data_IF_587615449934
#
_entry.id   IF_587615449934
#
_cell.length_a   1.000
_cell.length_b   1.000
_cell.length_c   1.000
_cell.angle_alpha   90.00
_cell.angle_beta   90.00
_cell.angle_gamma   90.00
#
_symmetry.space_group_name_H-M   'P 1'
#
loop_
_entity.id
_entity.type
_entity.pdbx_description
1 polymer ?
#
# COMPACT_ATOMS: atom_id res chain seq x y z
N UNK A 1 20.69 6.49 12.31
CA UNK A 1 21.85 7.07 11.01
C UNK A 1 20.90 8.77 10.27
N UNK A 2 21.64 9.18 10.19
CA UNK A 2 20.90 10.63 10.06
C UNK A 2 19.95 10.55 8.38
N UNK A 3 19.90 9.67 7.90
CA UNK A 3 18.71 9.05 7.04
C UNK A 3 17.33 8.48 7.64
N UNK A 4 17.34 8.62 8.81
CA UNK A 4 15.99 7.84 9.51
C UNK A 4 15.96 8.75 10.20
N UNK A 5 13.93 8.84 10.33
CA UNK A 5 12.98 9.59 11.23
C UNK A 5 12.59 8.75 11.93
N UNK A 6 12.35 8.58 13.27
CA UNK A 6 11.58 8.00 13.86
C UNK A 6 10.36 8.92 15.23
N UNK A 7 8.94 8.51 15.06
CA UNK A 7 8.02 9.02 15.60
C UNK A 7 7.60 8.33 16.12
N UNK A 8 6.63 8.36 17.40
CA UNK A 8 5.29 7.75 17.97
C UNK A 8 4.37 7.53 16.85
N UNK A 9 4.47 8.90 16.30
CA UNK A 9 2.82 8.77 15.39
C UNK A 9 3.60 9.90 14.59
N UNK A 10 2.99 9.67 13.32
CA UNK A 10 3.14 10.92 11.82
C UNK A 10 1.86 10.56 11.29
N UNK A 11 1.21 11.78 10.97
CA UNK A 11 -0.16 11.42 10.07
C UNK A 11 0.15 10.75 8.53
N UNK A 12 0.06 9.96 8.62
CA UNK A 12 0.42 9.60 7.23
C UNK A 12 0.19 9.81 6.10
N UNK A 13 -0.46 10.52 5.67
CA UNK A 13 -1.02 11.67 4.66
C UNK A 13 0.01 12.59 4.72
N UNK A 14 0.93 13.12 5.51
CA UNK A 14 2.28 13.88 5.50
C UNK A 14 3.11 13.43 5.00
N UNK A 15 3.47 11.75 4.72
CA UNK A 15 4.22 11.56 4.46
C UNK A 15 4.37 10.43 3.16
N UNK A 16 2.99 9.83 2.84
CA UNK A 16 2.78 9.27 1.33
C UNK A 16 3.25 9.98 0.19
N UNK A 17 2.15 11.10 -0.05
CA UNK A 17 2.40 11.71 -1.16
C UNK A 17 3.66 12.22 -1.90
N UNK A 18 5.02 12.06 -0.22
CA UNK A 18 6.75 11.98 -0.60
C UNK A 18 7.24 10.74 -0.89
N UNK A 19 6.40 9.90 -0.99
CA UNK A 19 7.11 8.06 -0.65
C UNK A 19 7.64 7.70 -1.96
N UNK A 20 8.53 7.02 -2.03
CA UNK A 20 8.55 5.92 -3.67
C UNK A 20 7.76 4.77 -3.30
N UNK A 21 8.07 4.46 -2.35
CA UNK A 21 7.57 3.21 -2.16
C UNK A 21 6.89 2.79 -0.36
N UNK A 22 6.06 2.00 -0.30
CA UNK A 22 5.52 1.81 1.42
C UNK A 22 6.06 0.74 1.77
N UNK A 23 6.34 0.28 2.99
CA UNK A 23 6.60 -0.69 3.89
C UNK A 23 5.67 -1.13 5.21
N UNK A 24 4.74 -2.12 5.39
CA UNK A 24 3.94 -1.70 5.97
C UNK A 24 3.82 -3.59 6.57
N UNK A 25 2.57 -3.66 7.54
CA UNK A 25 2.27 -4.87 7.92
C UNK A 25 0.77 -5.21 7.54
N UNK A 26 1.00 -4.43 6.06
CA UNK A 26 -0.54 -4.64 4.85
C UNK A 26 -1.88 -4.57 5.54
N UNK A 27 -2.19 -3.56 6.54
CA UNK A 27 -3.47 -3.08 7.12
C UNK A 27 -4.18 -2.58 5.34
N UNK A 28 -5.63 -2.84 5.86
CA UNK A 28 -6.37 -2.01 4.53
C UNK A 28 -6.22 -0.73 4.37
N UNK A 29 -6.59 0.25 5.68
CA UNK A 29 -6.36 1.66 5.85
C UNK A 29 -4.95 2.14 4.75
N UNK A 30 -3.57 1.20 5.31
CA UNK A 30 -1.79 1.60 4.12
C UNK A 30 -2.16 1.22 3.16
N UNK A 31 -2.63 0.19 2.57
CA UNK A 31 -2.47 -0.68 1.60
C UNK A 31 -3.79 0.25 0.89
N UNK A 32 -4.70 0.81 1.14
CA UNK A 32 -5.62 1.58 0.20
C UNK A 32 -5.09 3.15 -0.03
N UNK A 33 -4.68 3.26 0.93
CA UNK A 33 -4.10 4.73 0.60
C UNK A 33 -2.38 4.89 0.15
N UNK A 34 -1.74 3.75 0.19
CA UNK A 34 -0.93 3.73 -0.71
C UNK A 34 -1.40 3.43 -2.16
N UNK A 35 -2.17 2.52 -2.70
CA UNK A 35 -2.68 1.87 -3.93
C UNK A 35 -3.50 3.64 -4.37
N UNK A 36 -4.23 4.27 -3.44
CA UNK A 36 -4.85 5.41 -4.03
C UNK A 36 -3.94 6.85 -4.28
N UNK A 37 -2.68 6.46 -4.45
CA UNK A 37 -1.59 7.40 -4.40
C UNK A 37 -0.76 6.77 -5.71
N UNK A 38 -1.12 5.59 -6.08
CA UNK A 38 -0.19 4.70 -6.85
C UNK A 38 1.18 4.00 -6.43
N UNK A 39 1.33 4.06 -4.77
CA UNK A 39 2.69 3.51 -4.91
C UNK A 39 2.96 2.22 -4.61
N UNK A 40 3.81 1.62 -4.79
CA UNK A 40 4.14 0.07 -4.87
C UNK A 40 4.52 -0.32 -3.00
N UNK A 41 4.00 -1.06 -3.10
CA UNK A 41 4.29 -1.93 -1.22
C UNK A 41 5.15 -3.12 -1.61
N UNK A 42 5.97 -3.27 -0.23
CA UNK A 42 5.61 -4.50 0.61
C UNK A 42 5.35 -4.83 1.28
N UNK A 43 4.49 -5.62 1.70
CA UNK A 43 3.91 -6.56 3.06
C UNK A 43 4.34 -6.77 3.80
N UNK A 44 4.45 -7.27 5.15
CA UNK A 44 5.38 -8.25 6.39
C UNK A 44 3.79 -8.64 6.52
N UNK A 45 2.79 -9.28 5.91
CA UNK A 45 1.45 -9.39 7.53
C UNK A 45 2.00 -10.15 8.62
N UNK A 46 1.02 -9.96 9.79
CA UNK A 46 1.43 -11.08 10.92
C UNK A 46 0.30 -11.21 11.19
N UNK A 47 -1.60 -10.62 11.59
CA UNK A 47 -2.25 -11.38 11.57
C UNK A 47 -4.45 -10.58 10.87
N UNK A 48 -4.97 -11.20 11.24
CA UNK A 48 -6.27 -10.38 10.88
C UNK A 48 -6.62 -10.52 9.59
N UNK A 49 -6.76 -9.40 8.63
CA UNK A 49 -6.95 -9.16 7.36
C UNK A 49 -5.71 -9.14 6.76
N UNK A 50 -4.62 -8.34 7.47
CA UNK A 50 -2.83 -8.42 6.65
C UNK A 50 -2.52 -8.98 5.83
N UNK A 51 -2.64 -10.48 5.86
CA UNK A 51 -2.35 -11.68 5.01
C UNK A 51 -3.07 -11.90 3.19
N UNK A 52 -4.33 -11.40 3.48
CA UNK A 52 -5.01 -11.41 2.33
C UNK A 52 -5.02 -9.87 1.40
N UNK A 53 -5.06 -8.75 2.00
CA UNK A 53 -4.99 -8.01 1.31
C UNK A 53 -3.50 -7.40 0.95
N UNK A 54 -2.22 -8.41 1.69
CA UNK A 54 -0.68 -8.24 1.42
C UNK A 54 -0.95 -9.35 0.02
N UNK A 55 -1.24 -10.28 0.60
CA UNK A 55 -1.76 -10.86 -0.94
C UNK A 55 -2.69 -10.46 -2.59
N UNK A 56 -3.69 -9.79 -2.00
CA UNK A 56 -4.01 -8.81 -3.09
C UNK A 56 -3.23 -8.13 -3.79
N UNK A 57 -2.56 -7.39 -3.10
CA UNK A 57 -1.31 -6.25 -3.34
C UNK A 57 -0.12 -6.92 -4.48
N UNK A 58 0.12 -8.12 -4.02
CA UNK A 58 1.00 -9.09 -4.44
C UNK A 58 0.18 -9.71 -6.13
N UNK A 59 -1.06 -10.51 -6.02
CA UNK A 59 -1.67 -10.59 -7.04
C UNK A 59 -1.75 -9.49 -8.00
N UNK A 60 -2.53 -8.55 -7.98
CA UNK A 60 -2.76 -6.89 -8.62
C UNK A 60 -1.16 -6.71 -9.10
N UNK A 61 0.09 -6.97 -8.83
CA UNK A 61 1.40 -6.59 -9.44
C UNK A 61 1.83 -5.99 -8.74
N UNK A 62 1.24 -5.07 -7.64
CA UNK A 62 1.41 -3.59 -7.09
C UNK A 62 2.61 -3.39 -6.15
N UNK A 63 2.75 -4.77 -5.30
CA UNK A 63 3.81 -4.99 -4.44
C UNK A 63 4.20 -6.48 -4.16
N UNK A 64 5.22 -6.64 -3.27
CA UNK A 64 5.92 -7.51 -2.96
C UNK A 64 5.47 -8.31 -1.59
N UNK A 65 5.81 -9.80 -1.34
CA UNK A 65 5.06 -10.03 0.23
C UNK A 65 6.44 -10.44 0.78
N UNK A 66 6.36 -10.57 2.05
CA UNK A 66 7.80 -10.99 3.06
C UNK A 66 7.31 -11.68 3.93
N UNK A 67 7.92 -12.73 4.94
CA UNK A 67 6.99 -13.34 5.63
C UNK A 67 7.66 -12.98 7.08
N UNK A 68 6.87 -12.69 8.27
CA UNK A 68 7.62 -11.55 8.92
C UNK A 68 8.52 -12.60 9.81
N UNK A 69 8.25 -14.16 9.79
CA UNK A 69 8.79 -14.71 10.89
C UNK A 69 10.48 -15.28 9.75
N UNK A 70 10.68 -14.99 8.98
CA UNK A 70 11.96 -15.73 7.93
C UNK A 70 12.45 -14.24 7.55
N UNK A 71 11.78 -13.44 7.61
CA UNK A 71 12.67 -12.14 7.20
C UNK A 71 13.69 -11.58 7.38
N UNK A 72 14.71 -10.53 6.61
CA UNK A 72 15.91 -10.37 7.97
C UNK A 72 16.32 -9.07 6.81
N UNK A 73 17.21 -8.39 7.37
CA UNK A 73 17.47 -6.55 6.69
C UNK A 73 17.74 -6.66 5.01
N UNK A 74 18.73 -7.99 4.63
CA UNK A 74 19.06 -8.35 3.48
C UNK A 74 17.73 -8.37 2.49
N UNK A 75 17.07 -9.53 2.73
CA UNK A 75 15.74 -9.59 1.93
C UNK A 75 14.98 -8.23 1.77
N UNK A 76 14.45 -7.86 3.08
CA UNK A 76 14.18 -6.53 2.94
C UNK A 76 14.60 -5.18 2.30
N UNK A 77 15.75 -5.13 2.11
CA UNK A 77 16.39 -4.16 1.00
C UNK A 77 16.76 -5.13 -0.23
N UNK A 78 17.13 -6.02 -0.63
CA UNK A 78 16.55 -6.65 -2.06
C UNK A 78 15.01 -6.36 -2.80
N UNK A 79 14.11 -6.79 -1.66
CA UNK A 79 12.90 -6.08 -2.13
C UNK A 79 12.59 -4.82 -2.63
N UNK A 80 13.02 -4.49 -1.65
CA UNK A 80 12.53 -2.75 -2.04
C UNK A 80 13.17 -2.16 -2.86
N UNK A 81 14.80 -2.74 -3.28
CA UNK A 81 15.34 -2.43 -4.54
C UNK A 81 14.78 -3.21 -5.45
N UNK A 82 14.15 -3.95 -5.66
CA UNK A 82 13.37 -4.39 -6.45
C UNK A 82 12.10 -3.35 -6.96
N UNK A 83 11.06 -3.12 -5.48
CA UNK A 83 10.37 -2.77 -5.85
C UNK A 83 9.99 -0.91 -6.51
N UNK A 84 11.90 -0.18 -6.36
CA UNK A 84 12.09 1.04 -6.75
C UNK A 84 12.41 1.30 -7.82
N UNK A 85 13.19 -0.18 -8.35
CA UNK A 85 13.86 -0.69 -9.75
C UNK A 85 12.77 -0.83 -11.07
N UNK A 86 12.20 -1.84 -10.54
CA UNK A 86 10.93 -2.65 -11.65
C UNK A 86 10.25 -1.57 -11.68
N UNK A 87 9.17 -1.24 -13.01
CA UNK A 87 8.64 -0.10 -13.20
C UNK A 87 7.47 -0.88 -13.08
N UNK A 88 7.07 -1.97 -13.26
CA UNK A 88 6.35 -2.93 -13.63
C UNK A 88 4.83 -2.65 -12.14
N UNK A 89 5.64 -3.00 -10.63
CA UNK A 89 5.22 -2.21 -9.81
C UNK A 89 4.42 -0.92 -9.48
N UNK A 90 4.60 -0.29 -10.05
CA UNK A 90 4.73 1.26 -9.93
C UNK A 90 3.61 1.50 -11.37
N UNK A 91 3.62 0.54 -12.14
CA UNK A 91 2.56 0.73 -13.34
C UNK A 91 1.18 0.19 -12.85
N UNK A 92 1.51 -1.07 -12.22
CA UNK A 92 0.14 -1.37 -11.62
C UNK A 92 -0.63 -0.57 -10.45
N UNK A 93 0.32 -0.34 -9.45
CA UNK A 93 -0.45 0.57 -8.62
C UNK A 93 -1.10 1.95 -8.98
N UNK A 94 -0.29 2.63 -10.04
CA UNK A 94 -0.56 3.47 -10.64
C UNK A 94 -1.83 3.50 -11.48
N UNK A 95 -2.41 2.23 -12.29
CA UNK A 95 -3.36 1.70 -13.05
C UNK A 95 -4.58 1.52 -11.74
N UNK A 96 -4.43 0.96 -10.50
CA UNK A 96 -5.23 0.65 -9.13
C UNK A 96 -5.68 2.06 -8.92
N UNK A 97 -4.65 2.96 -8.68
CA UNK A 97 -4.79 4.53 -8.16
C UNK A 97 -6.04 4.86 -9.08
N UNK A 98 -5.63 4.76 -10.41
CA UNK A 98 -6.54 5.47 -11.74
C UNK A 98 -8.17 4.88 -11.70
N UNK A 99 -8.08 3.21 -11.21
CA UNK A 99 -9.25 2.97 -11.25
C UNK A 99 -10.11 3.49 -9.87
N UNK A 100 -9.68 3.43 -8.42
CA UNK A 100 -9.99 4.37 -7.35
C UNK A 100 -10.38 5.58 -7.48
N UNK A 101 -9.91 6.39 -8.46
CA UNK A 101 -10.17 7.59 -9.00
C UNK A 101 -11.47 7.74 -9.34
N UNK A 102 -11.82 6.79 -10.26
CA UNK A 102 -13.14 6.32 -11.05
C UNK A 102 -14.09 6.12 -10.49
N UNK A 103 -13.86 5.49 -9.21
CA UNK A 103 -15.17 5.05 -8.09
C UNK A 103 -16.17 6.27 -8.10
N UNK A 104 -17.43 6.02 -7.55
CA UNK A 104 -18.33 6.89 -7.03
C UNK A 104 -17.68 7.68 -5.76
N UNK A 105 -18.02 9.36 -5.93
CA UNK A 105 -17.85 9.70 -4.56
C UNK A 105 -18.37 9.28 -3.52
N UNK A 106 -18.40 9.07 -1.80
CA UNK A 106 -18.39 8.95 -0.69
C UNK A 106 -20.15 9.76 -0.83
N UNK A 107 -20.52 10.47 -1.14
CA UNK A 107 -21.36 11.34 -1.00
C UNK A 107 -22.64 11.08 -1.91
N UNK A 108 -21.89 10.47 -3.38
CA UNK A 108 -23.06 9.67 -3.76
C UNK A 108 -23.41 8.66 -3.64
N UNK A 109 -22.37 7.66 -3.43
CA UNK A 109 -22.89 6.04 -2.54
C UNK A 109 -23.77 6.37 -1.35
N UNK A 110 -23.77 7.75 -0.55
CA UNK A 110 -24.43 8.20 0.74
C UNK A 110 -26.08 8.46 0.19
N UNK A 111 -25.40 9.44 -1.24
CA UNK A 111 -26.95 9.46 -1.57
C UNK A 111 -28.19 8.61 -2.04
N UNK A 112 -27.14 7.75 -2.72
CA UNK A 112 -27.89 6.51 -3.43
C UNK A 112 -28.36 5.32 -2.75
N UNK A 113 -27.75 4.94 -1.30
CA UNK A 113 -28.49 4.45 0.02
C UNK A 113 -29.75 4.49 0.37
N UNK A 114 -29.75 6.23 0.65
CA UNK A 114 -30.45 6.81 1.18
C UNK A 114 -32.06 6.62 0.23
N UNK A 115 -31.98 6.23 -1.04
CA UNK A 115 -33.13 5.81 -1.78
C UNK A 115 -33.24 4.30 -2.01
N UNK A 116 -32.73 3.86 -1.28
CA UNK A 116 -33.07 2.23 -1.00
C UNK A 116 -33.95 2.05 -0.01
N UNK A 117 -33.93 2.86 1.15
CA UNK A 117 -34.88 2.83 2.36
C UNK A 117 -36.20 3.52 2.09
#
# INVERSE_FOLDING_TARGET
PSNVIIDRFIPQMHVLPKASAVISHGGSGTVLAALSLGLPQLCLPFFADQPLNARAVADAGAGLVLDLSSTNAVMITEALARLLTDQSFRQSAQQIAKEIREMPAPAEVASALTRLG
#
